data_IF_177683747709
#
_entry.id   IF_177683747709
#
_cell.length_a   1.000
_cell.length_b   1.000
_cell.length_c   1.000
_cell.angle_alpha   90.00
_cell.angle_beta   90.00
_cell.angle_gamma   90.00
#
_symmetry.space_group_name_H-M   'P 1'
#
loop_
_entity.id
_entity.type
_entity.pdbx_description
1 polymer ?
#
# COMPACT_ATOMS: atom_id res chain seq x y z
N UNK A 1 14.63 9.18 -20.21
CA UNK A 1 14.28 8.21 -19.49
C UNK A 1 13.19 8.75 -18.26
N UNK A 2 12.05 7.77 -17.84
CA UNK A 2 10.95 8.24 -16.84
C UNK A 2 10.16 7.09 -16.82
N UNK A 3 9.73 6.87 -15.38
CA UNK A 3 8.76 6.39 -14.96
C UNK A 3 7.83 6.25 -14.03
N UNK A 4 6.41 6.27 -13.56
CA UNK A 4 5.82 5.86 -12.94
C UNK A 4 5.93 4.90 -11.55
N UNK A 5 5.37 5.53 -10.43
CA UNK A 5 4.86 4.29 -9.22
C UNK A 5 3.49 4.48 -9.11
N UNK A 6 3.09 3.55 -8.78
CA UNK A 6 1.55 3.40 -8.09
C UNK A 6 1.80 2.84 -6.95
N UNK A 7 1.04 3.52 -5.55
CA UNK A 7 0.76 2.61 -4.70
C UNK A 7 -0.31 1.74 -4.87
N UNK A 8 -0.80 0.99 -4.13
CA UNK A 8 -1.79 -0.02 -4.53
C UNK A 8 -2.36 -0.30 -2.76
N UNK A 9 -2.95 0.61 -2.10
CA UNK A 9 -3.62 0.06 -1.06
C UNK A 9 -4.58 -1.14 -1.16
N UNK A 10 -4.71 -2.84 -0.17
CA UNK A 10 -5.58 -3.66 -0.74
C UNK A 10 -6.72 -3.69 0.38
N UNK A 11 -7.81 -3.38 -0.44
CA UNK A 11 -8.91 -3.32 0.86
C UNK A 11 -9.87 -4.14 0.71
N UNK A 12 -10.65 -5.01 1.88
CA UNK A 12 -11.55 -6.12 2.01
C UNK A 12 -12.73 -5.21 2.23
N UNK A 13 -13.93 -5.55 1.05
CA UNK A 13 -15.25 -5.26 1.46
C UNK A 13 -15.96 -6.51 2.00
N UNK A 14 -16.38 -5.63 3.42
CA UNK A 14 -17.66 -7.15 4.02
C UNK A 14 -18.78 -6.28 3.64
N UNK A 15 -19.21 -6.69 3.30
CA UNK A 15 -20.82 -6.28 2.60
C UNK A 15 -22.01 -6.54 3.83
N UNK A 16 -21.50 -7.79 4.78
CA UNK A 16 -22.79 -8.46 5.42
C UNK A 16 -22.47 -7.35 6.84
N UNK A 17 -21.28 -6.75 6.93
CA UNK A 17 -21.11 -5.92 8.49
C UNK A 17 -21.34 -4.42 7.65
N UNK A 18 -21.22 -3.76 6.29
CA UNK A 18 -21.32 -2.82 5.47
C UNK A 18 -20.11 -1.80 6.39
N UNK A 19 -18.56 -2.93 6.22
CA UNK A 19 -17.71 -2.14 6.35
C UNK A 19 -16.35 -2.66 5.25
N UNK A 20 -15.37 -1.79 5.35
CA UNK A 20 -14.52 -1.88 4.75
C UNK A 20 -13.01 -1.69 5.55
N UNK A 21 -12.13 -2.43 5.37
CA UNK A 21 -10.94 -2.85 5.80
C UNK A 21 -9.87 -2.64 5.11
N UNK A 22 -8.40 -2.15 5.25
CA UNK A 22 -6.97 -2.16 4.57
C UNK A 22 -6.60 -3.70 4.81
N UNK A 23 -6.52 -4.43 4.08
CA UNK A 23 -6.12 -6.04 3.74
C UNK A 23 -4.94 -6.01 3.94
N UNK A 24 -4.02 -6.28 5.05
CA UNK A 24 -2.42 -6.84 5.19
C UNK A 24 -2.05 -7.85 4.97
N UNK A 25 -2.25 -7.72 3.39
CA UNK A 25 -1.66 -9.38 2.78
C UNK A 25 -0.28 -8.78 2.01
N UNK A 26 0.29 -7.55 2.23
CA UNK A 26 1.48 -7.75 1.16
C UNK A 26 2.50 -8.39 1.08
N UNK A 27 2.91 -8.77 2.32
CA UNK A 27 4.23 -9.93 1.81
C UNK A 27 3.49 -11.08 1.23
N UNK A 28 2.56 -11.60 0.83
CA UNK A 28 2.05 -12.89 0.90
C UNK A 28 1.66 -12.61 -1.07
N UNK A 29 0.89 -11.34 -0.82
CA UNK A 29 1.16 -10.65 -2.69
C UNK A 29 2.09 -10.57 -3.07
N UNK A 30 3.20 -10.05 -2.40
CA UNK A 30 4.66 -9.33 -3.08
C UNK A 30 5.53 -11.00 -3.45
N UNK A 31 5.33 -11.89 -2.50
CA UNK A 31 6.05 -12.78 -2.97
C UNK A 31 5.26 -13.63 -4.06
N UNK A 32 4.31 -13.71 -4.28
CA UNK A 32 3.72 -14.20 -5.73
C UNK A 32 4.07 -13.13 -6.87
N UNK A 33 3.47 -11.93 -6.83
CA UNK A 33 3.85 -10.84 -7.85
C UNK A 33 5.12 -10.51 -8.32
N UNK A 34 6.33 -11.23 -7.28
CA UNK A 34 7.35 -11.24 -7.25
C UNK A 34 7.98 -12.67 -8.29
N UNK A 35 7.44 -13.63 -8.16
CA UNK A 35 7.60 -14.93 -8.22
C UNK A 35 7.48 -14.93 -10.37
N UNK A 36 6.04 -14.03 -10.07
CA UNK A 36 5.89 -13.89 -11.59
C UNK A 36 6.12 -12.64 -12.64
N UNK A 37 7.29 -11.58 -11.97
CA UNK A 37 7.89 -10.76 -11.92
C UNK A 37 9.53 -11.80 -12.58
N UNK A 38 9.95 -12.76 -12.23
CA UNK A 38 10.87 -13.22 -12.53
C UNK A 38 11.05 -14.13 -14.54
N UNK A 39 9.48 -14.46 -13.58
CA UNK A 39 9.29 -14.97 -14.91
C UNK A 39 8.46 -14.29 -16.50
N UNK A 40 8.11 -13.38 -15.79
CA UNK A 40 7.62 -12.36 -16.94
C UNK A 40 9.29 -11.45 -17.53
N UNK A 41 10.05 -11.40 -17.02
CA UNK A 41 11.49 -11.07 -17.16
C UNK A 41 11.99 -11.48 -18.27
N UNK A 42 12.67 -12.92 -18.07
CA UNK A 42 12.74 -13.86 -19.55
C UNK A 42 11.77 -13.90 -20.63
N UNK A 43 10.43 -13.75 -20.31
CA UNK A 43 9.90 -13.81 -21.51
C UNK A 43 9.37 -12.65 -22.48
N UNK A 44 9.83 -10.94 -21.49
CA UNK A 44 10.01 -10.27 -21.96
C UNK A 44 11.39 -10.40 -23.05
N UNK A 45 12.04 -11.18 -22.41
CA UNK A 45 13.42 -10.72 -23.39
C UNK A 45 13.41 -11.37 -24.60
N UNK A 46 12.15 -12.50 -24.66
CA UNK A 46 11.59 -12.70 -26.23
C UNK A 46 10.69 -12.03 -27.05
N UNK A 47 10.14 -10.92 -26.24
CA UNK A 47 9.46 -9.62 -26.86
C UNK A 47 7.86 -10.17 -26.52
N UNK A 48 7.45 -11.01 -25.35
CA UNK A 48 6.28 -11.33 -25.45
C UNK A 48 5.33 -11.17 -24.14
N UNK A 49 5.86 -10.75 -23.33
CA UNK A 49 4.94 -10.04 -22.55
C UNK A 49 5.42 -8.77 -21.76
N UNK A 50 4.82 -7.62 -20.93
CA UNK A 50 4.90 -6.83 -20.58
C UNK A 50 5.94 -7.17 -18.90
N UNK A 51 6.79 -6.66 -18.60
CA UNK A 51 6.95 -7.36 -17.11
C UNK A 51 7.14 -6.02 -16.12
N UNK A 52 6.66 -6.22 -15.52
CA UNK A 52 6.31 -5.06 -13.91
C UNK A 52 7.26 -5.08 -13.12
N UNK A 53 7.58 -4.38 -12.16
CA UNK A 53 8.48 -4.31 -10.50
C UNK A 53 7.58 -4.08 -9.51
N UNK A 54 7.25 -4.70 -8.51
CA UNK A 54 6.94 -5.09 -7.63
C UNK A 54 7.82 -5.09 -6.10
N UNK A 55 7.44 -4.31 -5.55
CA UNK A 55 8.12 -3.31 -4.40
C UNK A 55 6.75 -3.03 -3.35
N UNK A 56 8.13 -3.24 -2.05
CA UNK A 56 7.10 -3.26 -0.80
C UNK A 56 6.70 -2.33 -0.49
N UNK A 57 6.03 -1.77 -0.04
CA UNK A 57 5.83 -0.09 0.84
C UNK A 57 5.22 -0.09 2.33
N UNK A 58 5.17 0.93 2.89
CA UNK A 58 5.53 1.26 4.16
C UNK A 58 4.34 -0.05 5.00
N UNK A 59 3.56 0.35 4.74
CA UNK A 59 1.74 -0.53 5.26
C UNK A 59 2.46 -2.04 4.92
N UNK A 60 1.62 -2.89 5.84
CA UNK A 60 1.33 -4.03 5.32
C UNK A 60 0.10 -4.69 4.38
N UNK A 61 -0.36 -3.43 3.94
CA UNK A 61 -1.27 -3.40 2.83
C UNK A 61 -1.51 -2.70 1.84
N UNK A 62 -0.32 -2.29 1.42
CA UNK A 62 0.58 -1.79 0.16
C UNK A 62 1.57 -2.35 -0.41
N UNK A 63 1.23 -2.45 -2.20
CA UNK A 63 2.08 -2.54 -2.78
C UNK A 63 2.43 -1.78 -3.70
N UNK A 64 3.82 -1.54 -3.78
CA UNK A 64 4.19 -0.94 -5.20
C UNK A 64 4.64 -1.60 -6.34
N UNK A 65 3.68 -0.77 -7.45
CA UNK A 65 4.02 -1.12 -9.02
C UNK A 65 4.60 -0.36 -10.20
N UNK A 66 5.64 -0.37 -10.33
CA UNK A 66 6.62 0.33 -11.49
C UNK A 66 6.63 -0.58 -12.67
N UNK A 67 6.41 0.42 -14.01
CA UNK A 67 7.04 -0.07 -15.08
C UNK A 67 8.52 -1.12 -15.02
N UNK A 68 8.46 -2.18 -15.63
CA UNK A 68 9.59 -3.30 -15.49
C UNK A 68 10.57 -2.36 -16.51
N UNK A 69 10.22 -1.58 -17.48
CA UNK A 69 11.71 -0.86 -18.10
C UNK A 69 11.24 0.84 -18.05
N UNK A 70 12.03 1.57 -17.92
CA UNK A 70 11.60 3.05 -18.02
C UNK A 70 11.04 3.61 -19.16
N UNK A 71 10.13 4.46 -19.76
CA UNK A 71 9.43 5.13 -20.59
C UNK A 71 10.74 5.86 -21.46
N UNK A 72 10.56 6.10 -22.83
CA UNK A 72 11.18 6.35 -23.79
C UNK A 72 11.07 8.20 -23.58
N UNK A 73 11.91 9.01 -24.00
CA UNK A 73 11.72 10.39 -24.26
C UNK A 73 10.77 11.25 -25.44
N UNK A 74 10.44 10.03 -26.37
CA UNK A 74 9.30 10.33 -27.26
C UNK A 74 8.25 11.04 -26.91
N UNK A 75 6.97 12.14 -27.35
CA UNK A 75 5.79 11.95 -26.81
C UNK A 75 4.95 10.90 -27.09
N UNK A 76 5.28 10.33 -28.77
CA UNK A 76 4.38 8.96 -28.49
C UNK A 76 4.83 7.92 -27.26
N UNK A 77 5.91 7.82 -26.36
CA UNK A 77 5.88 7.26 -25.24
C UNK A 77 4.79 7.53 -24.30
N UNK A 78 4.32 8.61 -24.15
CA UNK A 78 2.78 9.05 -22.99
C UNK A 78 1.41 7.85 -23.60
N UNK A 79 1.51 7.69 -24.90
CA UNK A 79 0.34 7.02 -24.88
C UNK A 79 0.50 5.45 -24.36
N UNK A 80 1.53 4.80 -23.97
CA UNK A 80 1.16 3.69 -23.32
C UNK A 80 1.52 3.56 -21.83
N UNK A 81 1.69 3.88 -21.68
CA UNK A 81 1.21 4.90 -19.96
C UNK A 81 -0.09 4.12 -19.65
N UNK A 82 -1.02 4.67 -19.27
CA UNK A 82 -2.27 4.49 -19.34
C UNK A 82 -2.48 2.83 -19.42
N UNK A 83 -1.95 2.39 -20.70
CA UNK A 83 -2.41 1.03 -20.95
C UNK A 83 -1.09 0.01 -19.82
N UNK A 84 0.01 0.33 -19.59
CA UNK A 84 0.52 0.20 -19.08
C UNK A 84 0.12 -0.04 -17.17
N UNK A 85 -0.39 0.86 -16.82
CA UNK A 85 -0.94 1.20 -15.79
C UNK A 85 -2.41 0.11 -15.48
N UNK A 86 -3.20 0.08 -16.42
CA UNK A 86 -4.06 -1.11 -16.21
C UNK A 86 -3.83 -2.43 -16.55
N UNK A 87 -2.51 -2.46 -17.08
CA UNK A 87 -2.31 -3.98 -17.11
C UNK A 87 -1.93 -4.29 -15.51
N UNK A 88 -0.66 -3.37 -15.36
CA UNK A 88 -0.50 -3.49 -13.87
C UNK A 88 -0.94 -4.01 -12.68
N UNK A 89 -2.41 -3.00 -12.93
CA UNK A 89 -3.44 -3.35 -11.96
C UNK A 89 -4.12 -4.56 -11.96
N UNK A 90 -4.47 -5.13 -13.34
CA UNK A 90 -4.77 -6.50 -13.85
C UNK A 90 -4.46 -7.42 -13.04
N UNK A 91 -2.80 -7.43 -13.07
CA UNK A 91 -1.75 -8.19 -12.32
C UNK A 91 -2.18 -8.32 -11.06
N UNK A 92 -2.62 -7.36 -10.21
CA UNK A 92 -2.53 -7.47 -8.67
C UNK A 92 -3.93 -8.14 -8.34
N UNK A 93 -5.03 -7.32 -9.42
CA UNK A 93 -6.72 -8.14 -9.04
C UNK A 93 -6.52 -9.89 -9.24
N UNK A 94 -5.47 -10.08 -9.91
CA UNK A 94 -5.83 -11.85 -10.41
C UNK A 94 -5.68 -12.40 -8.89
N UNK A 95 -4.42 -12.19 -8.18
CA UNK A 95 -3.94 -12.41 -6.55
C UNK A 95 -4.69 -12.27 -5.75
N UNK A 96 -5.92 -11.44 -6.35
CA UNK A 96 -6.73 -11.02 -4.36
C UNK A 96 -7.75 -12.17 -4.65
N UNK A 97 -8.07 -11.74 -2.81
CA UNK A 97 -8.99 -12.92 -2.69
C UNK A 97 -10.43 -12.07 -2.83
N UNK A 98 -11.31 -13.11 -2.37
CA UNK A 98 -12.93 -12.78 -2.83
C UNK A 98 -13.02 -11.51 -1.88
N UNK A 99 -14.15 -10.29 -2.31
CA UNK A 99 -14.04 -9.08 -1.12
C UNK A 99 -12.79 -8.52 -1.15
N UNK A 100 -12.02 -9.09 -1.76
CA UNK A 100 -10.65 -7.62 -1.67
C UNK A 100 -10.54 -7.19 -3.42
N UNK A 101 -10.53 -5.92 -3.20
CA UNK A 101 -9.83 -4.89 -4.31
C UNK A 101 -8.28 -4.25 -4.24
N UNK A 102 -7.89 -3.30 -5.29
CA UNK A 102 -6.91 -2.67 -5.12
C UNK A 102 -7.16 -1.20 -5.62
N UNK A 103 -6.83 -0.09 -3.95
CA UNK A 103 -7.81 1.46 -4.64
C UNK A 103 -5.99 2.04 -4.92
N UNK A 104 -5.90 3.08 -5.56
CA UNK A 104 -5.07 4.36 -5.56
C UNK A 104 -5.20 5.35 -5.54
N UNK A 105 -6.01 5.59 -3.68
CA UNK A 105 -6.21 6.62 -2.82
C UNK A 105 -6.08 6.78 -1.54
N UNK A 106 -5.95 7.60 -0.71
CA UNK A 106 -6.03 7.49 1.03
C UNK A 106 -7.25 6.76 1.03
N UNK A 107 -6.94 5.91 2.14
CA UNK A 107 -8.39 5.10 2.65
C UNK A 107 -8.65 6.15 3.63
N UNK A 108 -9.70 6.42 3.80
CA UNK A 108 -10.56 7.69 4.14
C UNK A 108 -10.61 7.20 6.18
N UNK A 109 -11.25 5.35 6.07
CA UNK A 109 -10.77 5.04 7.66
C UNK A 109 -9.23 4.64 8.30
N UNK A 110 -8.77 4.92 7.87
CA UNK A 110 -6.80 4.78 8.87
C UNK A 110 -7.33 5.37 9.94
N UNK A 111 -6.47 4.56 11.06
CA UNK A 111 -7.03 5.00 12.42
C UNK A 111 -8.58 4.61 13.18
N UNK A 112 -9.37 4.36 12.17
CA UNK A 112 -10.67 3.96 13.17
C UNK A 112 -10.73 2.69 13.65
N UNK A 113 -11.48 2.10 14.59
CA UNK A 113 -11.90 1.47 15.17
C UNK A 113 -11.62 0.48 13.88
N UNK A 114 -10.87 -0.98 14.24
CA UNK A 114 -11.23 -2.44 13.20
C UNK A 114 -11.23 -2.20 12.09
N UNK A 115 -9.98 -0.56 11.38
CA UNK A 115 -9.95 -0.58 9.94
C UNK A 115 -8.67 -1.49 9.49
N UNK A 116 -8.14 -2.72 10.16
CA UNK A 116 -7.00 -3.25 9.42
C UNK A 116 -8.55 -4.68 9.40
N UNK A 117 -7.98 -5.65 8.34
CA UNK A 117 -7.95 -7.56 8.25
C UNK A 117 -6.74 -8.03 8.29
N UNK A 118 -6.17 -9.12 8.64
CA UNK A 118 -6.97 -9.56 10.12
C UNK A 118 -7.56 -8.22 11.03
N UNK A 119 -8.04 -8.22 12.06
CA UNK A 119 -8.27 -7.35 12.68
C UNK A 119 -6.99 -6.66 13.81
N UNK A 120 -6.21 -5.60 14.15
CA UNK A 120 -5.17 -5.35 14.68
C UNK A 120 -5.49 -4.27 15.81
N UNK A 121 -5.07 -4.15 16.55
CA UNK A 121 -5.51 -3.09 17.71
C UNK A 121 -4.01 -2.15 17.96
N UNK A 122 -4.35 -0.80 17.81
CA UNK A 122 -3.06 -0.14 18.29
C UNK A 122 -2.47 -0.83 19.33
N UNK A 123 -1.00 -0.73 19.51
CA UNK A 123 -0.23 -1.45 20.80
C UNK A 123 0.46 0.13 21.17
N UNK A 124 0.66 1.09 21.76
CA UNK A 124 1.40 1.93 22.22
C UNK A 124 2.23 1.97 22.89
N UNK A 125 3.27 1.20 22.65
CA UNK A 125 4.26 0.68 23.20
C UNK A 125 5.43 1.95 23.57
N UNK A 126 5.75 1.93 25.14
CA UNK A 126 7.07 2.66 25.04
C UNK A 126 8.72 2.31 23.74
N UNK A 127 8.53 1.33 23.65
CA UNK A 127 9.35 0.78 22.51
C UNK A 127 9.22 0.76 21.36
N UNK A 128 7.94 0.78 20.42
CA UNK A 128 7.62 0.80 19.50
C UNK A 128 8.05 2.06 18.62
N UNK A 129 7.97 1.47 17.32
CA UNK A 129 9.09 2.98 16.37
C UNK A 129 7.64 3.77 16.26
N UNK A 130 6.63 3.50 16.25
CA UNK A 130 5.52 4.42 15.81
C UNK A 130 5.03 5.47 16.97
N UNK A 131 4.79 4.26 17.88
CA UNK A 131 3.99 4.29 19.37
C UNK A 131 2.22 5.09 19.21
N UNK A 132 1.83 5.03 18.19
CA UNK A 132 0.39 5.28 17.53
C UNK A 132 -0.37 4.88 18.27
N UNK A 133 -1.75 5.73 18.78
CA UNK A 133 -2.76 4.93 19.52
C UNK A 133 -4.12 5.00 18.60
N UNK A 134 -3.81 5.54 17.39
CA UNK A 134 -4.29 5.13 16.22
C UNK A 134 -4.36 3.42 15.25
N UNK A 135 -2.95 3.68 15.12
CA UNK A 135 -2.31 2.54 14.14
C UNK A 135 -1.24 1.67 14.92
N UNK A 136 -1.96 0.60 14.61
CA UNK A 136 -1.00 -1.13 14.86
C UNK A 136 0.54 -0.77 14.02
N UNK A 137 1.06 -1.23 15.40
CA UNK A 137 2.59 -1.40 14.59
C UNK A 137 2.82 -2.47 14.14
N UNK A 138 1.56 -3.37 14.15
CA UNK A 138 2.11 -4.60 13.01
C UNK A 138 1.01 -4.32 11.21
N UNK A 139 0.80 -3.36 11.63
CA UNK A 139 0.13 -2.78 10.24
C UNK A 139 1.27 -2.33 9.56
N UNK A 140 2.90 -2.26 9.81
CA UNK A 140 4.07 -1.93 9.02
C UNK A 140 4.22 -3.11 8.18
N UNK A 141 5.01 -2.66 7.38
CA UNK A 141 5.33 -3.78 6.42
C UNK A 141 6.96 -4.62 7.65
N UNK A 142 6.79 -5.87 7.68
CA UNK A 142 7.30 -6.42 8.46
C UNK A 142 8.59 -6.95 7.57
N UNK A 143 8.63 -7.70 6.67
CA UNK A 143 9.55 -8.00 5.23
C UNK A 143 10.94 -7.28 5.06
N UNK A 144 11.05 -6.47 5.23
CA UNK A 144 12.30 -5.49 5.18
C UNK A 144 12.06 -4.45 6.54
N UNK A 145 13.82 -4.42 7.13
CA UNK A 145 13.74 -3.56 8.46
C UNK A 145 13.73 -2.37 7.82
N UNK A 146 13.74 -1.91 6.68
CA UNK A 146 13.78 -0.46 6.58
C UNK A 146 12.64 0.31 7.05
N UNK A 147 11.58 -0.16 7.19
CA UNK A 147 10.49 0.65 6.96
C UNK A 147 10.06 0.71 8.54
N UNK A 148 10.48 -0.08 9.91
CA UNK A 148 10.74 0.22 11.25
C UNK A 148 11.77 1.41 11.32
N UNK A 149 12.98 0.91 10.77
CA UNK A 149 14.10 1.73 10.68
C UNK A 149 13.71 3.30 10.39
N UNK A 150 13.09 3.29 9.46
CA UNK A 150 12.45 4.70 8.85
C UNK A 150 11.60 5.71 10.00
N UNK A 151 10.71 5.33 10.72
CA UNK A 151 9.97 5.40 11.74
C UNK A 151 11.45 5.98 12.89
N UNK A 152 11.68 5.10 13.54
CA UNK A 152 13.03 5.17 14.14
C UNK A 152 13.96 6.25 14.32
N UNK A 153 14.50 6.48 13.02
CA UNK A 153 15.22 7.35 12.15
C UNK A 153 14.46 9.20 12.44
N UNK A 154 13.26 9.13 12.06
CA UNK A 154 12.81 9.84 11.76
C UNK A 154 12.24 10.44 13.61
N UNK A 155 11.96 9.96 14.51
CA UNK A 155 11.91 10.45 15.92
C UNK A 155 12.94 10.28 16.31
N UNK A 156 13.90 9.73 16.46
CA UNK A 156 15.41 9.99 16.91
C UNK A 156 16.02 11.37 16.53
N UNK A 157 15.97 11.78 15.05
CA UNK A 157 16.61 12.91 14.31
C UNK A 157 15.45 14.19 14.98
N UNK A 158 14.50 14.17 15.07
CA UNK A 158 13.41 15.10 15.67
C UNK A 158 13.67 14.91 16.95
N UNK A 159 13.90 14.45 17.63
CA UNK A 159 14.04 14.18 18.99
C UNK A 159 12.57 13.88 19.90
N UNK A 160 11.59 13.87 19.58
CA UNK A 160 10.46 14.06 19.83
C UNK A 160 9.25 13.01 18.77
N UNK A 161 7.92 12.89 19.06
CA UNK A 161 7.27 11.99 18.44
C UNK A 161 6.12 13.42 17.82
N UNK A 162 6.18 12.84 16.37
CA UNK A 162 5.97 13.78 15.66
C UNK A 162 4.16 13.94 15.72
N UNK A 163 3.17 14.52 15.66
CA UNK A 163 2.03 14.87 16.42
C UNK A 163 1.94 16.03 14.81
N UNK A 164 0.63 15.62 13.86
CA UNK A 164 0.39 16.33 12.61
C UNK A 164 -1.22 16.34 12.53
N UNK A 165 -1.78 17.36 13.18
CA UNK A 165 -3.20 17.15 13.48
C UNK A 165 -4.20 17.83 12.01
N UNK A 166 -5.02 16.99 11.03
CA UNK A 166 -5.11 16.87 10.18
C UNK A 166 -6.67 17.39 10.06
N UNK A 167 -7.68 18.50 9.87
CA UNK A 167 -8.38 19.03 9.79
C UNK A 167 -9.29 18.06 9.15
N UNK A 168 -10.73 17.34 10.11
CA UNK A 168 -11.55 16.23 9.55
C UNK A 168 -12.51 17.34 8.55
N UNK A 169 -13.28 16.41 7.69
CA UNK A 169 -14.62 16.66 7.23
C UNK A 169 -15.52 16.55 8.22
N UNK A 170 -16.61 17.07 8.40
CA UNK A 170 -17.89 17.19 9.16
C UNK A 170 -18.91 16.89 8.41
N UNK A 171 -19.47 15.88 9.12
CA UNK A 171 -20.98 16.13 8.99
C UNK A 171 -21.70 16.00 9.95
N UNK A 172 -23.48 15.69 9.65
CA UNK A 172 -24.37 15.42 10.63
C UNK A 172 -23.87 14.65 11.42
N UNK A 173 -23.49 13.24 10.88
CA UNK A 173 -23.27 12.01 11.71
C UNK A 173 -22.02 12.38 12.39
N UNK A 174 -20.62 13.16 12.31
CA UNK A 174 -19.65 13.11 12.60
C UNK A 174 -19.70 13.68 14.04
N UNK A 175 -19.34 12.84 15.79
CA UNK A 175 -19.28 13.44 17.12
C UNK A 175 -18.55 14.49 17.06
N UNK A 176 -18.96 15.05 18.33
CA UNK A 176 -18.32 16.47 18.75
C UNK A 176 -17.73 16.11 20.34
N UNK A 177 -16.93 15.85 20.58
CA UNK A 177 -15.91 15.77 20.21
C UNK A 177 -15.16 14.37 19.02
N UNK A 178 -14.71 14.92 17.99
CA UNK A 178 -14.40 13.65 17.44
C UNK A 178 -13.04 12.80 18.14
N UNK A 179 -13.53 11.63 18.96
CA UNK A 179 -12.49 10.82 19.25
C UNK A 179 -12.77 9.14 19.14
#
# INVERSE_FOLDING_TARGET
KWGDEIEYTVVKFDHEHKKVRVSCRAEELLSRLQAQEEVDKVNALVGTVNHFLWRPEFAAYMVEGTPGVPYGGLLACFNVVEANMVVRRKEVQKMLKKGETVLSISFPALGSPDFTSPSMKPTPREEGPGRSIFWPEDAVFCGHPRFKNLVKNIRGRRGEKIAINVPIFRDKNTPNPYI
#
